data_IF_532533002791
#
_entry.id   IF_532533002791
#
_cell.length_a   1.000
_cell.length_b   1.000
_cell.length_c   1.000
_cell.angle_alpha   90.00
_cell.angle_beta   90.00
_cell.angle_gamma   90.00
#
_symmetry.space_group_name_H-M   'P 1'
#
loop_
_entity.id
_entity.type
_entity.pdbx_description
1 polymer ?
#
# COMPACT_ATOMS: atom_id res chain seq x y z
N UNK A 1 43.99 -22.54 -3.40
CA UNK A 1 42.52 -22.36 -3.69
C UNK A 1 41.94 -21.47 -3.09
N UNK A 2 42.04 -20.54 -3.01
CA UNK A 2 40.71 -19.33 -1.83
C UNK A 2 40.40 -18.69 -2.46
N UNK A 3 40.35 -18.28 -3.71
CA UNK A 3 39.84 -17.18 -4.55
C UNK A 3 38.20 -18.01 -4.83
N UNK A 4 38.30 -18.97 -5.15
CA UNK A 4 36.88 -19.79 -5.69
C UNK A 4 35.98 -19.70 -4.49
N UNK A 5 35.94 -19.59 -3.54
CA UNK A 5 35.42 -19.87 -2.73
C UNK A 5 34.24 -18.55 -2.55
N UNK A 6 35.36 -16.97 -2.39
CA UNK A 6 35.07 -15.87 -2.10
C UNK A 6 33.77 -15.18 -3.08
N UNK A 7 34.10 -15.87 -4.43
CA UNK A 7 33.12 -15.60 -5.54
C UNK A 7 31.97 -16.29 -5.10
N UNK A 8 31.49 -17.80 -5.05
CA UNK A 8 30.46 -18.29 -5.05
C UNK A 8 29.32 -17.82 -3.56
N UNK A 9 29.80 -17.47 -2.26
CA UNK A 9 29.57 -16.99 -1.83
C UNK A 9 29.03 -15.22 -2.36
N UNK A 10 30.03 -14.89 -2.97
CA UNK A 10 29.27 -13.46 -3.31
C UNK A 10 27.77 -13.71 -4.68
N UNK A 11 28.28 -14.74 -5.10
CA UNK A 11 26.63 -14.74 -6.72
C UNK A 11 25.60 -15.46 -5.45
N UNK A 12 25.76 -15.95 -4.48
CA UNK A 12 24.58 -16.52 -3.44
C UNK A 12 23.73 -15.43 -3.09
N UNK A 13 24.70 -14.85 -2.12
CA UNK A 13 24.07 -13.23 -1.52
C UNK A 13 23.69 -12.75 -2.31
N UNK A 14 24.02 -12.33 -3.60
CA UNK A 14 22.97 -11.20 -4.75
C UNK A 14 22.18 -11.64 -4.99
N UNK A 15 22.05 -13.39 -5.41
CA UNK A 15 20.71 -14.23 -6.05
C UNK A 15 19.72 -14.15 -4.92
N UNK A 16 20.19 -13.96 -3.59
CA UNK A 16 19.23 -14.10 -2.37
C UNK A 16 18.67 -12.79 -1.92
N UNK A 17 19.53 -11.47 -2.68
CA UNK A 17 18.54 -10.08 -3.27
C UNK A 17 17.85 -9.78 -3.86
N UNK A 18 17.89 -10.54 -5.00
CA UNK A 18 17.74 -10.43 -5.89
C UNK A 18 16.00 -10.90 -5.50
N UNK A 19 15.78 -12.47 -5.48
CA UNK A 19 14.61 -12.87 -4.56
C UNK A 19 14.33 -12.03 -3.94
N UNK A 20 14.97 -11.70 -2.61
CA UNK A 20 13.81 -11.09 -1.72
C UNK A 20 13.08 -9.75 -2.73
N UNK A 21 14.08 -9.20 -3.61
CA UNK A 21 13.69 -8.12 -4.04
C UNK A 21 12.02 -8.27 -5.12
N UNK A 22 12.60 -9.44 -5.79
CA UNK A 22 11.03 -9.67 -6.29
C UNK A 22 9.98 -10.15 -5.39
N UNK A 23 10.25 -11.15 -4.41
CA UNK A 23 8.83 -11.16 -4.07
C UNK A 23 8.51 -10.33 -2.91
N UNK A 24 9.34 -8.97 -2.71
CA UNK A 24 8.77 -7.42 -2.28
C UNK A 24 7.88 -7.12 -3.06
N UNK A 25 8.36 -6.94 -4.36
CA UNK A 25 7.86 -6.21 -5.51
C UNK A 25 6.02 -7.26 -5.84
N UNK A 26 5.95 -8.40 -6.10
CA UNK A 26 5.07 -9.33 -5.88
C UNK A 26 4.41 -8.71 -4.44
N UNK A 27 4.43 -8.86 -3.55
CA UNK A 27 3.60 -8.58 -2.65
C UNK A 27 2.82 -7.29 -2.66
N UNK A 28 3.87 -6.40 -3.28
CA UNK A 28 3.29 -4.95 -3.20
C UNK A 28 2.52 -4.90 -3.76
N UNK A 29 2.72 -5.44 -5.88
CA UNK A 29 1.67 -5.95 -6.65
C UNK A 29 0.06 -6.41 -6.28
N UNK A 30 0.33 -7.65 -5.19
CA UNK A 30 -0.46 -7.74 -4.61
C UNK A 30 -1.62 -7.50 -4.07
N UNK A 31 -1.03 -6.61 -2.99
CA UNK A 31 -1.69 -5.62 -1.98
C UNK A 31 -2.22 -4.61 -2.90
N UNK A 32 -1.92 -4.30 -4.59
CA UNK A 32 -2.37 -3.09 -4.82
C UNK A 32 -3.56 -3.89 -6.01
N UNK A 33 -3.48 -4.79 -6.43
CA UNK A 33 -4.45 -5.89 -7.06
C UNK A 33 -5.30 -6.48 -5.88
N UNK A 34 -5.29 -6.92 -4.94
CA UNK A 34 -6.62 -7.70 -4.22
C UNK A 34 -6.60 -6.47 -3.10
N UNK A 35 -6.60 -5.45 -2.82
CA UNK A 35 -6.70 -4.65 -2.03
C UNK A 35 -6.30 -3.57 -2.25
N UNK A 36 -6.75 -2.86 -3.10
CA UNK A 36 -6.28 -1.27 -3.78
C UNK A 36 -6.91 -0.49 -2.29
N UNK A 37 -6.29 0.69 -1.52
CA UNK A 37 -6.06 1.43 -0.58
C UNK A 37 -7.75 2.05 -0.58
N UNK A 38 -8.40 1.81 -2.12
CA UNK A 38 -9.89 2.70 -2.42
C UNK A 38 -10.70 1.49 -1.75
N UNK A 39 -10.88 0.21 -1.76
CA UNK A 39 -11.81 -0.67 -1.48
C UNK A 39 -11.90 -0.93 0.17
N UNK A 40 -10.72 -0.30 0.91
CA UNK A 40 -11.18 -0.12 2.42
C UNK A 40 -11.63 1.40 2.83
N UNK A 41 -11.57 2.17 2.20
CA UNK A 41 -12.66 3.44 2.18
C UNK A 41 -13.87 3.23 2.37
N UNK A 42 -14.16 3.33 3.39
CA UNK A 42 -15.87 3.29 4.09
C UNK A 42 -16.51 4.64 4.11
N UNK A 43 -17.45 4.95 3.31
CA UNK A 43 -17.96 6.20 3.44
C UNK A 43 -19.15 6.43 4.56
N UNK A 44 -18.98 7.36 5.86
CA UNK A 44 -20.10 7.49 7.12
C UNK A 44 -21.23 8.57 6.94
N UNK A 45 -22.14 8.16 7.31
CA UNK A 45 -23.75 8.98 6.66
C UNK A 45 -23.50 9.72 8.04
N UNK A 46 -24.64 10.62 7.91
CA UNK A 46 -24.89 12.08 9.02
C UNK A 46 -25.28 11.25 10.36
N UNK A 47 -25.72 10.26 10.27
CA UNK A 47 -25.59 9.05 11.45
C UNK A 47 -24.93 8.80 12.12
N UNK A 48 -23.61 8.29 11.50
CA UNK A 48 -23.07 7.87 11.87
C UNK A 48 -22.69 6.21 11.55
N UNK A 49 -23.27 5.92 10.31
CA UNK A 49 -23.88 4.84 9.64
C UNK A 49 -22.58 4.43 8.60
N UNK A 50 -22.16 3.39 8.32
CA UNK A 50 -20.93 2.76 7.10
C UNK A 50 -22.33 3.07 5.99
N UNK A 51 -21.71 3.51 4.85
CA UNK A 51 -22.60 3.99 3.22
C UNK A 51 -21.55 3.20 2.25
N UNK A 52 -21.85 2.14 1.17
CA UNK A 52 -20.98 1.72 -0.09
C UNK A 52 -20.85 2.53 -0.78
N UNK A 53 -22.29 3.62 -0.64
CA UNK A 53 -21.98 4.74 -1.61
C UNK A 53 -21.20 5.58 -1.23
N UNK A 54 -19.96 6.60 -2.57
CA UNK A 54 -19.56 7.72 -2.50
C UNK A 54 -20.49 8.85 -2.04
N UNK A 55 -20.21 9.63 -0.93
CA UNK A 55 -21.36 10.79 -1.11
C UNK A 55 -21.30 11.77 -1.94
N UNK A 56 -22.14 11.83 -3.00
CA UNK A 56 -22.52 12.86 -3.63
C UNK A 56 -21.98 14.04 -3.31
N UNK A 57 -21.36 14.66 -4.57
CA UNK A 57 -20.83 16.02 -4.70
C UNK A 57 -21.93 16.69 -4.66
N UNK A 58 -23.07 16.99 -3.67
CA UNK A 58 -23.77 17.93 -3.22
C UNK A 58 -23.97 18.53 -2.02
N UNK A 59 -22.92 19.43 -2.25
CA UNK A 59 -22.62 21.18 -1.07
C UNK A 59 -22.41 21.08 0.31
N UNK A 60 -21.33 22.06 0.57
CA UNK A 60 -21.01 22.44 0.74
C UNK A 60 -21.65 23.18 2.63
N UNK A 61 -20.79 22.89 3.46
CA UNK A 61 -20.28 24.21 4.73
C UNK A 61 -19.34 23.62 4.78
N UNK A 62 -18.06 24.78 4.71
CA UNK A 62 -18.14 26.04 4.66
C UNK A 62 -18.85 27.11 6.14
N UNK A 63 -18.29 25.97 7.33
CA UNK A 63 -18.27 26.20 8.57
C UNK A 63 -17.30 25.89 9.58
N UNK A 64 -16.18 25.92 9.31
CA UNK A 64 -15.25 25.86 10.53
C UNK A 64 -13.77 26.97 10.42
N UNK A 65 -14.70 28.37 10.04
CA UNK A 65 -13.92 29.77 10.44
C UNK A 65 -14.26 30.52 11.05
N UNK A 66 -15.08 30.43 11.98
CA UNK A 66 -15.53 31.91 13.25
C UNK A 66 -15.19 31.02 14.29
N UNK A 67 -13.79 30.94 15.16
CA UNK A 67 -14.48 30.93 16.85
C UNK A 67 -12.56 30.59 17.15
N UNK A 68 -11.78 31.41 16.81
CA UNK A 68 -11.42 32.15 18.11
C UNK A 68 -9.98 33.33 18.03
#
# INVERSE_FOLDING_TARGET
>A
MAKSQATFMKKQLEKNRQKKKEDKAQRKKERQENGGVNDMIAYVDEFGNLTSTPPTQKQTSKEDDKGN
#
